data_IF_108000554288
#
_entry.id   IF_108000554288
#
_cell.length_a   1.000
_cell.length_b   1.000
_cell.length_c   1.000
_cell.angle_alpha   90.00
_cell.angle_beta   90.00
_cell.angle_gamma   90.00
#
_symmetry.space_group_name_H-M   'P 1'
#
loop_
_entity.id
_entity.type
_entity.pdbx_description
1 polymer ?
#
# COMPACT_ATOMS: atom_id res chain seq x y z
N UNK A 1 16.67 -8.14 11.77
CA UNK A 1 15.05 -8.35 12.30
C UNK A 1 14.84 -9.78 12.94
N UNK A 2 14.41 -10.32 14.11
CA UNK A 2 14.55 -11.48 14.78
C UNK A 2 14.27 -12.77 13.80
N UNK A 3 14.69 -13.63 13.67
CA UNK A 3 14.15 -14.77 12.59
C UNK A 3 12.86 -16.12 13.17
N UNK A 4 11.57 -14.87 13.63
CA UNK A 4 10.23 -14.97 13.94
C UNK A 4 9.52 -14.60 12.48
N UNK A 5 9.03 -15.64 11.85
CA UNK A 5 8.64 -15.57 10.41
C UNK A 5 7.13 -14.26 10.93
N UNK A 6 6.63 -14.48 11.91
CA UNK A 6 5.64 -14.25 12.29
C UNK A 6 6.19 -12.43 12.87
N UNK A 7 7.02 -12.11 13.24
CA UNK A 7 7.54 -10.88 12.93
C UNK A 7 7.63 -10.25 11.74
N UNK A 8 8.15 -11.00 10.68
CA UNK A 8 8.08 -10.44 9.42
C UNK A 8 7.01 -10.28 8.68
N UNK A 9 6.10 -10.85 9.17
CA UNK A 9 4.43 -10.98 8.43
C UNK A 9 3.61 -9.35 9.01
N UNK A 10 4.53 -8.89 10.51
CA UNK A 10 3.59 -7.87 11.03
C UNK A 10 4.05 -6.93 10.71
N UNK A 11 5.31 -6.77 10.48
CA UNK A 11 6.13 -5.52 9.82
C UNK A 11 5.78 -5.46 8.54
N UNK A 12 5.71 -6.41 7.47
CA UNK A 12 5.24 -6.48 6.45
C UNK A 12 3.61 -5.72 6.32
N UNK A 13 3.04 -6.64 7.36
CA UNK A 13 1.83 -5.24 7.68
C UNK A 13 1.74 -4.42 7.46
N UNK A 14 2.47 -4.13 8.62
CA UNK A 14 2.86 -2.39 8.96
C UNK A 14 3.18 -1.28 7.64
N UNK A 15 4.07 -1.99 7.19
CA UNK A 15 4.80 -1.43 5.94
C UNK A 15 3.78 -1.26 4.75
N UNK A 16 2.87 -1.94 4.46
CA UNK A 16 1.88 -2.22 3.22
C UNK A 16 0.81 -0.66 3.19
N UNK A 17 0.64 -0.11 4.30
CA UNK A 17 0.29 1.03 4.37
C UNK A 17 0.99 2.44 3.97
N UNK A 18 2.23 2.31 3.55
CA UNK A 18 3.39 3.09 3.22
C UNK A 18 3.04 3.29 1.71
N UNK A 19 3.12 4.91 0.96
CA UNK A 19 3.30 4.29 0.01
C UNK A 19 1.84 3.69 -0.67
N UNK A 20 0.79 3.74 -0.28
CA UNK A 20 0.05 2.94 -0.65
C UNK A 20 -1.26 3.80 -1.37
N UNK A 21 -2.43 3.84 -0.71
CA UNK A 21 -3.40 5.28 -0.69
C UNK A 21 -3.14 6.21 -1.78
N UNK A 22 -1.86 6.90 -1.60
CA UNK A 22 -1.36 8.46 -2.04
C UNK A 22 -1.41 7.71 -3.86
N UNK A 23 -1.10 6.68 -4.22
CA UNK A 23 -0.92 6.43 -5.92
C UNK A 23 -2.36 6.91 -6.14
N UNK A 24 -3.35 6.55 -5.18
CA UNK A 24 -4.51 7.26 -6.34
C UNK A 24 -4.71 8.64 -6.68
N UNK A 25 -4.08 9.49 -5.84
CA UNK A 25 -3.78 10.99 -6.44
C UNK A 25 -3.33 11.41 -7.04
N UNK A 26 -2.19 10.61 -7.28
CA UNK A 26 -1.56 11.06 -9.08
C UNK A 26 -1.63 11.54 -10.23
N UNK A 27 -2.95 10.43 -10.54
CA UNK A 27 -3.19 11.24 -11.64
C UNK A 27 -4.23 12.54 -11.52
N UNK A 28 -4.33 13.15 -10.37
CA UNK A 28 -4.85 14.71 -10.06
C UNK A 28 -3.77 15.54 -9.72
N UNK A 29 -2.29 15.13 -9.12
CA UNK A 29 -1.33 16.09 -9.23
C UNK A 29 -1.28 16.97 -7.67
N UNK A 30 -1.93 16.08 -6.55
CA UNK A 30 -2.39 16.67 -5.60
C UNK A 30 -1.50 15.40 -4.07
N UNK A 31 -0.60 16.22 -3.18
CA UNK A 31 -0.08 15.75 -2.58
C UNK A 31 -1.37 15.23 -1.13
N UNK A 32 -0.96 13.91 -0.42
CA UNK A 32 -2.13 13.63 0.57
C UNK A 32 -1.89 14.67 1.77
N UNK A 33 -1.41 15.53 2.15
CA UNK A 33 -0.88 16.01 3.05
C UNK A 33 -0.71 17.95 2.95
N UNK A 34 -0.99 18.08 1.10
CA UNK A 34 -1.64 19.81 0.93
C UNK A 34 -2.87 19.96 1.72
N UNK A 35 -2.80 21.30 1.85
CA UNK A 35 -3.90 21.74 2.83
C UNK A 35 -5.56 21.41 1.76
N UNK A 36 -6.21 21.39 2.35
CA UNK A 36 -7.61 21.14 2.14
C UNK A 36 -8.11 19.58 1.51
N UNK A 37 -6.73 18.55 1.63
CA UNK A 37 -7.08 17.29 1.60
C UNK A 37 -7.34 16.56 2.17
N UNK A 38 -8.50 15.79 2.31
CA UNK A 38 -8.57 14.78 3.18
C UNK A 38 -8.78 13.56 3.01
N UNK A 39 -7.83 12.62 3.50
CA UNK A 39 -7.36 11.16 2.94
C UNK A 39 -7.31 10.71 4.23
N UNK A 40 -7.87 9.43 3.88
CA UNK A 40 -8.21 8.20 5.11
C UNK A 40 -8.66 7.17 4.50
N UNK A 41 -7.79 5.93 4.83
CA UNK A 41 -7.99 4.24 4.87
C UNK A 41 -9.42 4.15 4.86
N UNK A 42 -10.08 3.53 4.80
CA UNK A 42 -11.21 2.95 4.82
C UNK A 42 -11.58 1.17 5.01
N UNK A 43 -11.02 0.59 4.13
CA UNK A 43 -10.28 -1.08 4.37
C UNK A 43 -8.61 -1.30 3.67
N UNK A 44 -8.44 -2.58 4.45
CA UNK A 44 -6.98 -3.13 4.15
C UNK A 44 -7.24 -4.00 3.77
N UNK A 45 -6.80 -5.02 2.87
CA UNK A 45 -6.57 -6.67 2.76
C UNK A 45 -5.32 -7.09 2.03
N UNK A 46 -4.77 -8.09 3.09
CA UNK A 46 -3.33 -8.46 2.06
C UNK A 46 -3.36 -9.87 2.28
N UNK A 47 -2.86 -10.93 1.64
CA UNK A 47 -2.57 -11.96 1.80
C UNK A 47 -0.89 -12.47 1.26
N UNK A 48 -0.64 -13.04 2.31
CA UNK A 48 0.59 -13.55 2.40
C UNK A 48 1.12 -14.96 1.83
N UNK A 49 1.75 -15.16 0.31
CA UNK A 49 1.51 -16.15 -0.25
C UNK A 49 3.00 -17.01 -0.40
N UNK A 50 3.93 -16.53 0.13
CA UNK A 50 5.23 -17.39 0.56
C UNK A 50 6.08 -16.48 1.01
N UNK A 51 6.97 -16.97 2.33
CA UNK A 51 7.77 -16.85 3.03
C UNK A 51 9.21 -15.53 2.38
N UNK A 52 9.21 -14.79 3.15
CA UNK A 52 10.15 -13.85 2.87
C UNK A 52 11.07 -13.13 4.09
N UNK A 53 11.79 -12.49 3.94
CA UNK A 53 13.21 -11.78 4.71
C UNK A 53 12.83 -9.92 4.68
N UNK A 54 12.02 -9.91 6.00
CA UNK A 54 12.33 -8.43 5.74
C UNK A 54 13.68 -7.18 6.16
N UNK A 55 14.90 -8.39 6.15
CA UNK A 55 16.26 -7.94 6.20
C UNK A 55 17.13 -7.30 4.64
N UNK A 56 15.95 -8.41 4.06
CA UNK A 56 16.65 -7.99 2.26
C UNK A 56 15.34 -7.24 1.56
N UNK A 57 15.53 -6.46 0.41
CA UNK A 57 14.92 -5.73 0.04
C UNK A 57 13.47 -6.42 -0.86
N UNK A 58 12.76 -5.86 -0.34
CA UNK A 58 11.22 -6.05 -1.18
C UNK A 58 10.73 -4.84 -1.95
N UNK A 59 11.06 -5.25 -3.20
CA UNK A 59 9.73 -4.20 -3.99
C UNK A 59 8.37 -4.11 -3.67
N UNK A 60 7.82 -3.02 -3.96
CA UNK A 60 6.20 -2.50 -3.24
C UNK A 60 5.86 -2.18 -5.02
N UNK A 61 5.23 -2.96 -5.40
CA UNK A 61 4.54 -2.20 -7.01
C UNK A 61 3.06 -2.04 -6.57
N UNK A 62 3.16 -0.61 -7.04
CA UNK A 62 1.39 -0.15 -6.76
C UNK A 62 0.84 0.50 -8.02
N UNK A 63 -0.19 0.10 -8.19
CA UNK A 63 -1.26 0.84 -8.87
C UNK A 63 -2.36 1.50 -8.14
N UNK A 64 -2.85 2.27 -9.15
CA UNK A 64 -4.55 3.08 -8.71
C UNK A 64 -5.02 2.18 -9.75
N UNK A 65 -5.93 1.72 -9.74
CA UNK A 65 -7.22 1.72 -10.76
C UNK A 65 -8.62 2.40 -10.94
N UNK A 66 -9.01 2.89 -9.81
CA UNK A 66 -9.94 3.73 -10.17
C UNK A 66 -9.97 4.62 -8.88
N UNK A 67 -10.36 6.26 -9.40
CA UNK A 67 -11.18 6.77 -8.19
C UNK A 67 -12.45 7.37 -8.84
N UNK A 68 -13.10 7.38 -7.73
CA UNK A 68 -14.30 8.03 -8.39
C UNK A 68 -15.32 7.51 -6.66
N UNK A 69 -16.68 9.08 -6.69
CA UNK A 69 -16.74 8.96 -5.68
C UNK A 69 -16.71 9.73 -4.46
N UNK A 70 -15.36 10.14 -4.50
CA UNK A 70 -14.74 10.92 -3.27
C UNK A 70 -13.60 9.48 -3.07
N UNK A 71 -13.36 8.42 -3.31
CA UNK A 71 -13.10 7.46 -3.10
C UNK A 71 -11.82 6.99 -3.92
N UNK A 72 -10.91 6.24 -3.40
CA UNK A 72 -9.58 5.78 -4.38
C UNK A 72 -9.00 4.40 -4.21
N UNK A 73 -8.84 4.01 -4.84
CA UNK A 73 -8.43 1.97 -4.78
C UNK A 73 -7.47 2.16 -5.58
N UNK A 74 -6.73 1.30 -4.67
CA UNK A 74 -5.28 1.05 -5.10
C UNK A 74 -4.92 -0.48 -4.80
N UNK A 75 -4.04 -1.19 -5.20
CA UNK A 75 -3.70 -2.66 -5.28
C UNK A 75 -2.01 -2.75 -5.64
N UNK A 76 -1.59 -3.11 -4.82
CA UNK A 76 -0.19 -3.73 -4.25
C UNK A 76 0.24 -4.96 -4.59
N UNK A 77 1.65 -5.03 -4.81
CA UNK A 77 2.44 -6.19 -4.62
C UNK A 77 3.64 -6.17 -4.56
N UNK A 78 4.43 -7.11 -3.54
CA UNK A 78 5.40 -7.38 -2.86
C UNK A 78 6.12 -8.33 -3.34
N UNK A 79 7.72 -7.90 -3.72
CA UNK A 79 8.39 -9.06 -4.59
C UNK A 79 10.18 -8.77 -4.07
N UNK A 80 10.77 -10.07 -3.91
CA UNK A 80 11.83 -9.90 -3.44
C UNK A 80 12.87 -9.99 -4.25
N UNK A 81 13.92 -9.01 -4.37
CA UNK A 81 14.87 -8.77 -5.31
C UNK A 81 15.56 -9.59 -6.75
N UNK A 82 15.07 -10.87 -6.52
CA UNK A 82 14.83 -12.25 -7.14
C UNK A 82 13.65 -12.36 -7.99
N UNK A 83 12.87 -11.50 -7.75
CA UNK A 83 11.56 -11.70 -8.39
C UNK A 83 10.27 -12.42 -7.96
N UNK A 84 10.53 -13.06 -6.67
CA UNK A 84 9.39 -14.00 -6.11
C UNK A 84 8.28 -13.09 -5.43
N UNK A 85 6.98 -12.99 -6.20
CA UNK A 85 6.02 -12.86 -5.47
C UNK A 85 5.68 -12.65 -4.20
N UNK A 86 5.48 -11.94 -2.84
CA UNK A 86 5.73 -12.48 -1.36
C UNK A 86 4.40 -12.25 -0.78
N UNK A 87 3.59 -11.31 -1.18
CA UNK A 87 2.08 -10.94 -0.80
C UNK A 87 1.85 -9.77 -1.93
N UNK A 88 0.19 -9.43 -1.71
CA UNK A 88 -0.72 -9.09 -2.42
C UNK A 88 -1.72 -8.08 -1.36
N UNK A 89 -1.46 -6.58 -2.18
CA UNK A 89 -2.43 -5.92 -0.87
C UNK A 89 -3.31 -4.91 -2.21
N UNK A 90 -4.47 -4.97 -1.34
CA UNK A 90 -5.73 -4.14 -1.94
C UNK A 90 -5.98 -2.77 -0.46
N UNK A 91 -6.56 -1.65 -1.08
CA UNK A 91 -6.78 -0.84 0.02
C UNK A 91 -7.72 0.03 -0.68
N UNK A 92 -9.27 0.50 0.00
CA UNK A 92 -9.88 1.33 -0.66
C UNK A 92 -9.86 2.74 -0.01
N UNK A 93 -9.68 3.66 0.09
CA UNK A 93 -9.50 5.36 1.10
C UNK A 93 -10.41 6.60 0.38
N UNK A 94 -10.90 7.25 1.78
CA UNK A 94 -11.73 8.47 1.26
C UNK A 94 -10.30 8.92 0.94
N UNK A 95 -11.27 9.85 -0.23
CA UNK A 95 -10.30 10.95 -1.38
C UNK A 95 -10.92 12.13 -1.56
N UNK A 96 -11.18 13.20 -1.02
CA UNK A 96 -11.86 14.35 -0.31
C UNK A 96 -11.02 15.75 -0.57
N UNK A 97 -11.27 17.21 -1.99
CA UNK A 97 -10.58 18.13 -1.87
C UNK A 97 -11.59 18.55 -1.15
N UNK A 98 -11.48 19.40 0.03
CA UNK A 98 -12.24 20.78 0.80
C UNK A 98 -11.78 22.31 0.64
N UNK A 99 -11.35 22.15 -0.39
CA UNK A 99 -10.76 23.41 -1.07
C UNK A 99 -11.99 23.90 -1.88
#
# INVERSE_FOLDING_TARGET
MPEDFRVHQYLLGYASDFNFLPVALQPHGVGFLEKGMQVATIDHSMWFHRPFDMNDWLLYSVESTSASSARGFVRGEFYTQDGVLVASTVQEGVMRNRG
#
